data_IF_516932308340
#
_entry.id   IF_516932308340
#
_cell.length_a   1.000
_cell.length_b   1.000
_cell.length_c   1.000
_cell.angle_alpha   90.00
_cell.angle_beta   90.00
_cell.angle_gamma   90.00
#
_symmetry.space_group_name_H-M   'P 1'
#
loop_
_entity.id
_entity.type
_entity.pdbx_description
1 polymer ?
#
# COMPACT_ATOMS: atom_id res chain seq x y z
N UNK A 1 -11.27 -4.44 -4.66
CA UNK A 1 -11.70 -4.00 -4.97
C UNK A 1 -11.39 -2.39 -4.08
N UNK A 2 -11.75 -1.45 -4.39
CA UNK A 2 -11.65 -0.04 -4.31
C UNK A 2 -12.76 0.13 -2.96
N UNK A 3 -11.95 0.54 -1.72
CA UNK A 3 -12.85 1.18 -0.39
C UNK A 3 -12.17 2.71 -0.77
N UNK A 4 -13.60 3.42 -1.08
CA UNK A 4 -13.39 4.85 -1.20
C UNK A 4 -14.77 5.33 -0.01
N UNK A 5 -14.03 6.39 0.91
CA UNK A 5 -14.75 7.14 2.03
C UNK A 5 -14.47 8.13 1.10
N UNK A 6 -16.13 9.27 1.41
CA UNK A 6 -16.13 10.25 0.87
C UNK A 6 -17.02 11.29 1.46
N UNK A 7 -16.26 12.70 1.48
CA UNK A 7 -16.88 13.62 2.62
C UNK A 7 -16.83 14.93 1.74
N UNK A 8 -18.25 15.53 1.24
CA UNK A 8 -18.77 16.04 -0.11
C UNK A 8 -19.72 17.23 1.05
N UNK A 9 -18.96 18.43 0.64
CA UNK A 9 -19.63 19.91 1.45
C UNK A 9 -21.39 19.48 0.14
N UNK A 10 -22.48 19.96 1.39
CA UNK A 10 -23.87 19.93 0.74
C UNK A 10 -24.00 20.24 -0.78
N UNK A 11 -23.41 21.39 -1.15
CA UNK A 11 -23.42 22.42 -1.99
C UNK A 11 -23.63 21.47 -3.72
N UNK A 12 -22.42 20.21 -3.47
CA UNK A 12 -22.27 19.01 -4.56
C UNK A 12 -22.40 17.82 -4.42
N UNK A 13 -23.62 17.52 -3.48
CA UNK A 13 -24.05 16.29 -3.04
C UNK A 13 -24.41 15.12 -4.28
N UNK A 14 -25.43 16.13 -4.80
CA UNK A 14 -25.65 15.63 -6.49
C UNK A 14 -25.34 14.83 -7.16
N UNK A 15 -23.83 15.18 -6.88
CA UNK A 15 -22.31 14.97 -7.79
C UNK A 15 -21.51 13.98 -7.31
N UNK A 16 -21.94 13.31 -5.94
CA UNK A 16 -21.47 12.63 -5.45
C UNK A 16 -21.04 10.90 -5.86
N UNK A 17 -22.16 10.51 -6.30
CA UNK A 17 -21.99 9.54 -7.38
C UNK A 17 -20.78 9.34 -8.44
N UNK A 18 -21.27 10.65 -9.01
CA UNK A 18 -20.40 10.53 -10.39
C UNK A 18 -18.92 10.71 -10.32
N UNK A 19 -18.74 11.71 -8.77
CA UNK A 19 -17.20 11.45 -8.42
C UNK A 19 -16.56 10.17 -7.90
N UNK A 20 -17.49 9.74 -7.02
CA UNK A 20 -17.31 7.93 -6.78
C UNK A 20 -16.76 7.39 -8.37
N UNK A 21 -17.73 7.25 -8.49
CA UNK A 21 -17.03 6.21 -9.85
C UNK A 21 -15.87 7.07 -11.03
N UNK A 22 -15.57 7.87 -10.87
CA UNK A 22 -14.54 8.45 -11.82
C UNK A 22 -13.14 7.95 -10.77
N UNK A 23 -13.19 8.37 -9.54
CA UNK A 23 -12.16 7.81 -8.69
C UNK A 23 -12.04 6.31 -8.64
N UNK A 24 -13.02 5.63 -8.59
CA UNK A 24 -12.75 4.05 -8.73
C UNK A 24 -12.68 3.63 -9.95
N UNK A 25 -12.99 4.33 -10.58
CA UNK A 25 -12.56 3.51 -12.47
C UNK A 25 -11.15 3.88 -12.62
N UNK A 26 -10.36 5.01 -12.22
CA UNK A 26 -9.02 5.59 -12.31
C UNK A 26 -7.79 4.90 -11.39
N UNK A 27 -8.71 4.81 -9.74
CA UNK A 27 -7.78 3.98 -9.10
C UNK A 27 -8.22 2.66 -9.11
N UNK A 28 -8.64 1.99 -9.50
CA UNK A 28 -9.47 0.73 -10.03
C UNK A 28 -9.30 0.25 -8.53
N UNK A 29 -8.32 -0.17 -7.76
CA UNK A 29 -8.12 -0.97 -5.84
C UNK A 29 -7.57 0.08 -4.97
N UNK A 30 -7.76 -0.37 -3.83
CA UNK A 30 -7.38 0.01 -2.84
C UNK A 30 -8.17 1.04 -1.59
N UNK A 31 -7.58 1.64 -0.82
CA UNK A 31 -8.21 2.40 0.31
C UNK A 31 -7.91 4.34 0.10
N UNK A 32 -8.98 4.81 -0.30
CA UNK A 32 -8.64 6.31 -0.30
C UNK A 32 -10.01 7.17 0.39
N UNK A 33 -9.51 8.49 0.52
CA UNK A 33 -10.18 9.45 1.55
C UNK A 33 -10.50 10.65 0.41
N UNK A 34 -11.49 10.91 0.02
CA UNK A 34 -12.11 11.88 -0.65
C UNK A 34 -12.97 12.83 0.07
N UNK A 35 -12.47 14.35 0.51
CA UNK A 35 -12.98 15.06 1.00
C UNK A 35 -12.74 16.49 -0.04
N UNK A 36 -14.09 17.10 0.00
CA UNK A 36 -14.83 18.17 -0.95
C UNK A 36 -15.27 18.88 0.08
N UNK A 37 -14.60 20.27 0.26
CA UNK A 37 -15.04 21.17 1.10
C UNK A 37 -14.83 22.86 0.60
N UNK A 38 -15.87 23.43 0.93
CA UNK A 38 -15.68 24.52 0.74
C UNK A 38 -15.29 25.96 1.82
N UNK A 39 -14.18 26.75 1.78
CA UNK A 39 -14.28 27.54 2.45
C UNK A 39 -14.60 28.92 2.02
N UNK A 40 -15.75 29.45 2.67
CA UNK A 40 -15.73 31.20 2.64
C UNK A 40 -14.83 31.74 2.74
N UNK A 41 -14.37 32.87 1.87
CA UNK A 41 -13.54 33.90 2.31
C UNK A 41 -14.12 34.56 3.41
N UNK A 42 -13.28 35.46 4.08
CA UNK A 42 -13.55 36.43 4.91
C UNK A 42 -14.24 37.50 4.49
N UNK A 43 -15.34 37.91 4.86
CA UNK A 43 -15.86 39.11 4.35
C UNK A 43 -17.50 38.78 3.23
N UNK A 44 -17.88 37.41 3.61
CA UNK A 44 -19.11 37.25 3.52
C UNK A 44 -20.56 37.60 3.91
N UNK A 45 -21.43 38.44 3.27
CA UNK A 45 -22.30 39.22 3.48
C UNK A 45 -23.31 38.79 4.51
N UNK A 46 -23.85 39.18 5.85
CA UNK A 46 -24.69 39.03 6.55
C UNK A 46 -25.70 38.30 6.49
N UNK A 47 -25.70 37.22 6.76
CA UNK A 47 -27.33 36.83 6.47
C UNK A 47 -28.78 37.31 6.51
N UNK A 48 -28.99 37.49 5.27
CA UNK A 48 -30.30 38.48 4.60
C UNK A 48 -31.37 37.69 5.50
N UNK A 49 -32.00 39.22 5.91
CA UNK A 49 -33.37 38.42 6.46
C UNK A 49 -34.31 38.81 5.73
N UNK A 50 -35.35 37.21 6.53
CA UNK A 50 -36.50 36.68 5.79
C UNK A 50 -37.29 38.41 5.78
N UNK A 51 -37.64 39.25 4.90
CA UNK A 51 -38.93 40.42 4.84
C UNK A 51 -40.10 39.83 5.29
N UNK A 52 -40.31 38.81 4.12
CA UNK A 52 -42.27 38.24 4.11
C UNK A 52 -42.22 37.16 5.59
N UNK A 53 -41.36 36.45 6.06
CA UNK A 53 -41.51 35.55 7.07
C UNK A 53 -41.45 36.87 8.38
N UNK A 54 -40.82 37.71 8.54
CA UNK A 54 -40.45 38.59 9.66
C UNK A 54 -42.11 39.84 9.46
N UNK A 55 -42.42 40.07 8.56
CA UNK A 55 -43.96 40.55 8.06
C UNK A 55 -45.36 39.53 8.66
N UNK A 56 -44.80 38.61 8.22
CA UNK A 56 -45.92 37.35 8.92
C UNK A 56 -45.65 37.71 10.13
N UNK A 57 -44.81 37.12 10.99
CA UNK A 57 -44.59 37.24 12.51
C UNK A 57 -45.12 38.67 13.18
N UNK A 58 -44.51 39.78 12.42
CA UNK A 58 -45.38 41.26 13.03
C UNK A 58 -47.01 41.06 12.82
N UNK A 59 -47.91 40.60 11.76
CA UNK A 59 -48.75 40.19 11.76
C UNK A 59 -49.84 39.77 13.18
N UNK A 60 -49.15 38.25 12.94
CA UNK A 60 -49.66 37.19 14.09
C UNK A 60 -49.48 38.11 15.35
N UNK A 61 -48.46 38.43 15.73
CA UNK A 61 -48.65 38.96 17.09
C UNK A 61 -48.64 40.18 17.09
N UNK A 62 -49.36 40.62 16.63
CA UNK A 62 -50.19 41.85 16.40
C UNK A 62 -51.73 41.48 16.97
N UNK A 63 -52.20 40.96 15.57
CA UNK A 63 -53.21 40.11 16.22
C UNK A 63 -53.31 39.44 17.32
N UNK A 64 -52.89 38.71 17.62
CA UNK A 64 -52.86 37.95 19.02
C UNK A 64 -52.85 38.68 20.36
N UNK A 65 -51.81 39.40 19.95
CA UNK A 65 -51.66 40.39 21.41
C UNK A 65 -53.03 41.49 21.02
N UNK A 66 -53.81 41.84 20.23
CA UNK A 66 -55.16 43.10 20.22
C UNK A 66 -56.53 41.87 21.30
N UNK A 67 -56.59 40.27 20.18
CA UNK A 67 -57.30 39.73 20.84
C UNK A 67 -57.21 39.02 22.08
N UNK A 68 -56.19 38.72 22.90
CA UNK A 68 -55.44 37.98 24.02
C UNK A 68 -55.42 39.40 25.19
N UNK A 69 -55.81 40.50 25.00
CA UNK A 69 -55.59 41.99 25.47
C UNK A 69 -54.24 42.23 26.29
N UNK A 70 -53.08 41.48 25.33
CA UNK A 70 -51.89 41.51 25.89
C UNK A 70 -51.45 42.63 25.06
N UNK A 71 -50.29 43.51 26.31
CA UNK A 71 -49.98 44.72 25.18
C UNK A 71 -48.39 44.41 24.91
N UNK A 72 -49.21 45.27 23.81
CA UNK A 72 -47.95 45.41 22.11
C UNK A 72 -46.34 45.53 23.04
N UNK A 73 -45.50 44.90 22.62
CA UNK A 73 -44.24 45.59 23.25
C UNK A 73 -43.89 47.00 22.64
N UNK A 74 -42.78 47.38 23.39
CA UNK A 74 -42.61 48.96 22.49
C UNK A 74 -41.70 48.84 21.37
N UNK A 75 -41.69 49.63 20.87
CA UNK A 75 -41.51 49.65 19.12
C UNK A 75 -39.85 49.52 19.16
N UNK A 76 -39.43 49.71 20.01
CA UNK A 76 -37.52 49.56 19.94
C UNK A 76 -37.90 48.06 20.17
N UNK A 77 -38.34 47.29 21.26
CA UNK A 77 -38.18 45.91 21.21
C UNK A 77 -38.81 45.01 20.09
N UNK A 78 -39.85 45.57 19.34
CA UNK A 78 -40.19 44.74 18.15
C UNK A 78 -39.01 44.56 17.26
N UNK A 79 -38.08 44.77 17.13
CA UNK A 79 -37.11 44.33 15.80
C UNK A 79 -36.12 43.28 16.57
N UNK A 80 -36.20 43.68 18.25
CA UNK A 80 -35.17 42.19 18.53
C UNK A 80 -35.76 40.93 19.03
N UNK A 81 -37.37 41.28 18.99
CA UNK A 81 -38.09 40.01 19.12
C UNK A 81 -38.32 39.54 17.89
N UNK A 82 -38.43 40.12 16.41
CA UNK A 82 -38.77 39.19 15.89
C UNK A 82 -37.47 38.58 14.71
N UNK A 83 -36.08 39.38 15.06
CA UNK A 83 -35.61 39.05 14.79
C UNK A 83 -34.69 37.47 15.45
N UNK A 84 -35.18 36.97 16.56
CA UNK A 84 -35.12 36.02 17.24
C UNK A 84 -36.45 34.51 16.82
N UNK A 85 -37.17 34.96 15.78
CA UNK A 85 -37.93 34.18 15.71
C UNK A 85 -37.33 33.43 14.55
N UNK A 86 -37.88 31.96 14.51
CA UNK A 86 -37.72 30.85 13.35
C UNK A 86 -37.74 31.56 11.79
N UNK A 87 -36.69 31.15 11.37
CA UNK A 87 -36.32 31.15 9.79
C UNK A 87 -36.46 32.90 9.38
N UNK A 88 -36.57 33.52 10.34
CA UNK A 88 -36.49 35.16 10.18
C UNK A 88 -35.01 35.54 9.54
N UNK A 89 -34.08 34.90 9.96
CA UNK A 89 -32.18 34.67 9.37
C UNK A 89 -32.55 33.80 8.79
N UNK A 90 -32.48 34.49 6.89
CA UNK A 90 -32.48 32.71 6.18
C UNK A 90 -30.87 32.42 6.21
N UNK A 91 -31.26 31.47 6.41
CA UNK A 91 -30.16 30.36 6.35
C UNK A 91 -29.76 30.64 4.88
N UNK A 92 -28.27 31.15 4.25
CA UNK A 92 -27.50 31.08 3.21
C UNK A 92 -29.01 29.91 2.01
N UNK A 93 -29.51 30.36 1.32
CA UNK A 93 -30.47 29.14 0.41
C UNK A 93 -29.12 28.36 -0.44
N UNK A 94 -28.80 27.18 -0.18
CA UNK A 94 -27.68 26.16 -0.85
C UNK A 94 -27.79 26.62 -2.08
N UNK A 95 -26.90 28.03 -2.83
CA UNK A 95 -26.93 28.26 -4.67
C UNK A 95 -26.61 26.88 -5.32
N UNK A 96 -28.18 26.72 -6.07
CA UNK A 96 -27.84 25.56 -7.16
C UNK A 96 -26.70 25.33 -7.62
N UNK A 97 -26.06 24.57 -8.01
CA UNK A 97 -24.52 24.36 -8.58
C UNK A 97 -25.01 24.67 -9.68
N UNK A 98 -24.10 25.60 -10.26
CA UNK A 98 -23.80 26.25 -11.70
C UNK A 98 -23.28 25.34 -12.54
N UNK A 99 -23.41 25.21 -13.98
CA UNK A 99 -22.57 23.99 -14.80
C UNK A 99 -20.91 24.85 -15.06
N UNK A 100 -21.03 26.10 -14.80
CA UNK A 100 -19.70 26.76 -14.63
C UNK A 100 -18.59 26.59 -13.23
N UNK A 101 -19.66 26.58 -11.90
CA UNK A 101 -18.77 25.79 -11.10
C UNK A 101 -18.48 24.71 -10.69
N UNK A 102 -19.61 23.79 -11.19
CA UNK A 102 -19.65 22.19 -11.82
C UNK A 102 -18.41 21.65 -12.26
N UNK A 103 -17.98 22.33 -13.44
CA UNK A 103 -16.51 22.66 -14.69
C UNK A 103 -15.54 22.71 -13.88
N UNK A 104 -15.49 23.41 -13.43
CA UNK A 104 -14.27 24.23 -12.59
C UNK A 104 -13.77 23.21 -11.77
N UNK A 105 -14.91 22.97 -10.53
CA UNK A 105 -14.41 21.82 -9.65
C UNK A 105 -14.33 20.75 -9.75
N UNK A 106 -15.39 20.18 -11.22
CA UNK A 106 -14.98 18.95 -11.66
C UNK A 106 -13.20 18.93 -12.38
N UNK A 107 -12.94 20.01 -12.99
CA UNK A 107 -11.59 20.20 -13.19
C UNK A 107 -10.15 19.44 -12.11
N UNK A 108 -10.68 20.35 -11.30
CA UNK A 108 -9.30 20.10 -10.16
C UNK A 108 -9.80 19.10 -9.40
N UNK A 109 -10.82 18.29 -8.86
CA UNK A 109 -11.04 16.62 -8.85
C UNK A 109 -9.81 15.86 -9.81
N UNK A 110 -9.85 15.83 -11.10
CA UNK A 110 -9.71 15.33 -12.02
C UNK A 110 -8.01 15.18 -12.38
N UNK A 111 -7.68 16.71 -11.68
CA UNK A 111 -6.22 17.07 -11.44
C UNK A 111 -5.55 16.44 -10.16
N UNK A 112 -6.44 16.49 -9.06
CA UNK A 112 -5.47 16.03 -8.27
C UNK A 112 -5.92 14.29 -8.07
N UNK A 113 -6.81 13.75 -8.91
CA UNK A 113 -6.66 12.62 -9.33
C UNK A 113 -5.49 12.13 -10.21
N UNK A 114 -5.15 12.98 -11.13
CA UNK A 114 -3.58 12.83 -12.16
C UNK A 114 -2.54 13.13 -11.26
N UNK A 115 -2.30 13.75 -9.96
CA UNK A 115 -1.48 14.06 -8.93
C UNK A 115 -1.37 12.74 -8.33
N UNK A 116 -2.12 12.38 -7.71
CA UNK A 116 -2.20 10.85 -7.16
C UNK A 116 -1.70 9.97 -8.09
N UNK A 117 -1.76 9.45 -9.16
CA UNK A 117 -1.97 8.49 -9.94
C UNK A 117 -0.43 8.89 -10.38
N UNK A 118 0.48 10.11 -10.48
CA UNK A 118 1.97 10.27 -11.03
C UNK A 118 2.99 10.08 -9.67
N UNK A 119 1.90 10.16 -8.27
CA UNK A 119 2.78 9.96 -7.27
C UNK A 119 3.08 7.95 -7.06
N UNK A 120 1.89 7.41 -7.25
CA UNK A 120 1.87 6.01 -7.39
C UNK A 120 2.67 5.70 -8.25
N UNK A 121 3.05 6.28 -9.54
CA UNK A 121 3.74 5.62 -10.60
C UNK A 121 5.15 5.74 -10.18
N UNK A 122 5.67 7.24 -9.54
CA UNK A 122 6.93 7.39 -8.77
C UNK A 122 7.17 6.09 -7.75
N UNK A 123 6.59 6.27 -6.76
CA UNK A 123 6.31 5.33 -5.99
C UNK A 123 6.91 3.75 -6.48
N UNK A 124 5.94 3.08 -7.48
CA UNK A 124 5.97 1.80 -8.13
C UNK A 124 7.74 2.04 -8.84
N UNK A 125 8.40 3.10 -9.74
CA UNK A 125 9.47 2.97 -10.05
C UNK A 125 10.33 2.69 -9.06
N UNK A 126 10.75 3.57 -7.99
CA UNK A 126 11.47 3.57 -6.81
C UNK A 126 11.07 1.92 -6.60
N UNK A 127 10.44 1.53 -5.97
CA UNK A 127 9.85 0.06 -5.61
C UNK A 127 10.66 -0.70 -6.74
N UNK A 128 10.00 -0.88 -7.82
CA UNK A 128 11.29 -1.34 -8.85
C UNK A 128 12.88 -1.58 -8.87
N UNK A 129 13.50 -0.75 -8.67
CA UNK A 129 14.71 -0.17 -8.60
C UNK A 129 15.03 -0.81 -7.59
N UNK A 130 14.39 -0.84 -6.10
CA UNK A 130 14.62 -1.84 -4.99
C UNK A 130 15.04 -2.85 -5.40
N UNK A 131 14.17 -3.66 -5.81
CA UNK A 131 13.37 -5.08 -6.19
C UNK A 131 14.35 -5.49 -6.89
N UNK A 132 14.63 -5.13 -8.21
CA UNK A 132 15.88 -5.26 -9.17
C UNK A 132 17.73 -5.38 -8.20
N UNK A 133 17.66 -4.28 -7.71
CA UNK A 133 18.48 -4.07 -6.40
C UNK A 133 19.02 -5.70 -5.63
N UNK A 134 17.94 -5.43 -5.01
CA UNK A 134 17.79 -6.94 -4.09
C UNK A 134 17.91 -8.36 -4.74
N UNK A 135 17.39 -8.57 -5.47
CA UNK A 135 17.64 -9.79 -6.62
C UNK A 135 18.85 -9.52 -7.30
N UNK A 136 19.53 -8.64 -7.81
CA UNK A 136 20.81 -8.77 -8.30
C UNK A 136 21.72 -9.03 -6.84
N UNK A 137 21.73 -8.87 -5.63
CA UNK A 137 22.54 -9.14 -4.72
C UNK A 137 22.24 -10.27 -4.30
N UNK A 138 21.01 -11.00 -4.36
CA UNK A 138 20.91 -12.20 -3.97
C UNK A 138 21.95 -13.33 -5.38
N UNK A 139 21.59 -13.04 -6.23
CA UNK A 139 21.98 -13.52 -7.36
C UNK A 139 23.83 -13.31 -7.35
N UNK A 140 24.22 -12.59 -7.28
CA UNK A 140 26.10 -12.36 -6.87
C UNK A 140 26.12 -13.30 -5.79
N UNK A 141 25.60 -13.06 -4.54
CA UNK A 141 25.93 -13.93 -3.21
C UNK A 141 25.74 -15.11 -3.67
N UNK A 142 24.76 -15.78 -4.52
CA UNK A 142 24.58 -17.14 -5.14
C UNK A 142 25.90 -17.66 -6.22
N UNK A 143 26.35 -16.72 -6.87
CA UNK A 143 27.67 -16.58 -7.43
C UNK A 143 28.85 -17.42 -6.78
N UNK A 144 28.79 -16.56 -5.49
CA UNK A 144 29.72 -16.30 -4.33
C UNK A 144 29.93 -17.95 -3.75
N UNK A 145 29.08 -18.71 -3.47
CA UNK A 145 29.27 -19.97 -3.22
C UNK A 145 30.09 -21.01 -3.60
N UNK A 146 29.53 -21.12 -5.43
CA UNK A 146 30.58 -21.89 -5.76
C UNK A 146 32.33 -22.59 -5.68
N UNK A 147 33.16 -21.20 -5.34
CA UNK A 147 34.38 -21.56 -5.25
C UNK A 147 33.82 -22.58 -3.41
N UNK A 148 33.22 -22.17 -2.71
CA UNK A 148 33.22 -23.38 -1.24
C UNK A 148 32.90 -24.22 -1.69
N UNK A 149 32.33 -24.64 -2.63
CA UNK A 149 31.70 -25.79 -2.65
C UNK A 149 32.98 -27.24 -2.85
N UNK A 150 33.49 -26.83 -3.80
CA UNK A 150 34.83 -27.88 -4.00
C UNK A 150 35.73 -27.78 -2.78
N UNK A 151 35.55 -27.01 -1.93
CA UNK A 151 37.12 -26.99 -0.84
C UNK A 151 36.07 -27.54 0.64
N UNK A 152 34.74 -27.57 0.33
CA UNK A 152 33.94 -28.18 1.18
C UNK A 152 33.85 -29.95 0.92
N UNK A 153 33.85 -30.27 -0.17
CA UNK A 153 33.97 -31.78 -0.15
C UNK A 153 35.36 -32.23 0.18
N UNK A 154 36.46 -31.34 -0.18
CA UNK A 154 37.41 -31.91 0.41
C UNK A 154 38.10 -32.08 1.52
N UNK A 155 37.31 -30.90 2.41
CA UNK A 155 37.54 -30.96 3.96
C UNK A 155 36.34 -31.88 4.53
N UNK A 156 35.48 -32.37 3.88
CA UNK A 156 34.92 -33.87 4.38
C UNK A 156 35.53 -35.03 4.08
N UNK A 157 36.38 -34.79 2.76
CA UNK A 157 37.05 -35.94 2.52
C UNK A 157 38.26 -36.61 3.48
N UNK A 158 38.91 -35.48 3.95
CA UNK A 158 39.94 -35.44 5.23
C UNK A 158 39.36 -35.47 6.38
N UNK A 159 38.47 -35.06 7.11
CA UNK A 159 37.92 -35.33 7.67
C UNK A 159 37.02 -36.81 7.93
N UNK A 160 36.87 -37.12 7.30
CA UNK A 160 36.50 -38.83 7.42
C UNK A 160 37.55 -40.05 7.35
N UNK A 161 38.23 -39.49 6.33
CA UNK A 161 39.81 -40.24 6.24
C UNK A 161 40.50 -40.18 7.67
N UNK A 162 40.92 -39.48 7.76
CA UNK A 162 41.82 -39.17 9.17
C UNK A 162 40.87 -39.44 10.42
N UNK A 163 39.08 -39.76 10.72
CA UNK A 163 38.79 -40.04 11.59
C UNK A 163 38.38 -41.95 11.68
N UNK A 164 38.79 -42.07 10.16
CA UNK A 164 39.22 -43.47 10.00
C UNK A 164 40.12 -43.98 10.33
N UNK A 165 41.59 -43.30 10.01
CA UNK A 165 42.64 -43.67 10.87
C UNK A 165 43.41 -43.59 12.01
N UNK A 166 42.57 -42.64 12.83
CA UNK A 166 42.44 -42.46 14.36
C UNK A 166 42.03 -43.79 14.96
N UNK A 167 40.99 -44.30 14.20
CA UNK A 167 40.03 -45.19 15.30
C UNK A 167 39.91 -46.41 14.90
N UNK A 168 40.59 -47.14 13.68
CA UNK A 168 40.60 -48.42 13.40
C UNK A 168 42.43 -48.10 12.95
N UNK A 169 42.54 -48.93 14.09
CA UNK A 169 44.23 -49.78 13.80
C UNK A 169 44.33 -50.66 12.77
N UNK A 170 42.92 -50.88 12.21
CA UNK A 170 43.03 -51.95 11.02
C UNK A 170 42.61 -51.61 9.57
N UNK A 171 43.02 -52.50 8.74
CA UNK A 171 43.06 -52.16 7.28
C UNK A 171 41.45 -52.12 7.25
N UNK A 172 41.08 -50.32 6.83
CA UNK A 172 39.73 -50.00 7.09
C UNK A 172 39.30 -50.30 5.21
N UNK A 173 38.03 -50.73 4.46
CA UNK A 173 37.80 -51.85 3.71
C UNK A 173 37.44 -50.08 2.74
N UNK A 174 38.49 -49.85 1.55
CA UNK A 174 38.25 -48.63 0.61
C UNK A 174 36.80 -48.57 0.13
N UNK A 175 36.49 -49.62 -0.28
CA UNK A 175 35.18 -49.20 -0.99
C UNK A 175 34.06 -49.02 -0.07
N UNK A 176 33.85 -48.98 1.04
CA UNK A 176 32.77 -49.01 2.15
C UNK A 176 32.89 -47.56 2.51
N UNK A 177 34.73 -46.95 2.15
CA UNK A 177 34.64 -45.26 2.43
C UNK A 177 34.09 -44.71 0.88
N UNK A 178 35.01 -45.09 0.21
CA UNK A 178 34.19 -44.28 -0.93
C UNK A 178 32.49 -44.72 -1.32
N UNK A 179 31.77 -45.59 -0.77
CA UNK A 179 30.13 -45.65 -0.86
C UNK A 179 30.08 -44.35 0.12
N UNK A 180 30.40 -43.97 1.29
CA UNK A 180 30.07 -43.18 2.46
C UNK A 180 30.49 -41.84 2.15
N UNK A 181 31.46 -41.61 1.45
CA UNK A 181 32.16 -40.34 1.10
C UNK A 181 30.89 -39.68 -0.52
N UNK A 182 30.26 -40.77 -1.05
CA UNK A 182 29.59 -40.68 -2.35
C UNK A 182 27.83 -40.42 -1.73
N UNK A 183 27.70 -40.72 -0.58
CA UNK A 183 26.33 -40.54 0.60
C UNK A 183 26.71 -39.41 0.82
N UNK A 184 27.55 -38.73 1.53
CA UNK A 184 27.75 -37.49 1.74
C UNK A 184 28.26 -36.25 0.88
N UNK A 185 28.15 -36.81 -0.34
CA UNK A 185 28.55 -35.77 -1.13
C UNK A 185 27.15 -35.34 -2.26
N UNK A 186 26.35 -36.45 -2.10
CA UNK A 186 25.31 -36.44 -2.44
C UNK A 186 24.55 -35.68 -1.68
N UNK A 187 24.04 -35.81 -0.27
CA UNK A 187 23.67 -35.13 0.55
C UNK A 187 23.62 -33.91 0.92
N UNK A 188 24.96 -33.52 0.69
CA UNK A 188 25.43 -32.16 0.56
C UNK A 188 25.43 -31.27 -0.33
N UNK A 189 25.16 -31.86 -1.71
CA UNK A 189 24.85 -31.23 -2.87
C UNK A 189 23.99 -30.32 -3.09
N UNK A 190 24.15 -28.73 -3.20
CA UNK A 190 23.28 -27.78 -3.26
C UNK A 190 22.91 -27.25 -4.57
N UNK A 191 23.46 -28.35 -5.99
CA UNK A 191 23.01 -27.88 -7.18
C UNK A 191 21.83 -27.14 -7.73
N UNK A 192 20.43 -28.23 -6.68
CA UNK A 192 19.06 -28.53 -7.47
C UNK A 192 18.87 -26.96 -6.46
N UNK A 193 18.85 -26.78 -5.49
CA UNK A 193 18.60 -25.52 -4.47
C UNK A 193 19.31 -24.09 -5.60
N UNK A 194 20.68 -24.30 -5.99
CA UNK A 194 21.33 -22.97 -7.15
C UNK A 194 20.55 -22.63 -8.05
N UNK A 195 19.85 -23.96 -8.76
CA UNK A 195 19.47 -23.77 -9.65
C UNK A 195 17.86 -23.26 -9.48
N UNK A 196 16.91 -23.89 -8.89
CA UNK A 196 15.93 -23.42 -8.63
C UNK A 196 15.60 -22.22 -8.41
N UNK A 197 16.91 -21.44 -6.87
CA UNK A 197 16.97 -20.07 -6.47
C UNK A 197 17.06 -19.11 -7.71
N UNK A 198 18.06 -19.65 -8.79
CA UNK A 198 18.41 -18.89 -9.88
C UNK A 198 16.94 -18.41 -10.74
N UNK A 199 16.15 -19.57 -10.94
CA UNK A 199 15.14 -19.38 -11.54
C UNK A 199 13.92 -18.67 -10.83
N UNK A 200 14.05 -18.92 -9.70
CA UNK A 200 13.00 -17.66 -8.87
C UNK A 200 13.13 -16.26 -9.04
N UNK A 201 14.44 -16.22 -8.77
CA UNK A 201 14.78 -14.68 -9.67
C UNK A 201 14.56 -13.97 -10.40
N UNK A 202 14.63 -15.43 -11.57
CA UNK A 202 14.29 -14.81 -12.91
C UNK A 202 13.13 -14.55 -13.07
N UNK A 203 11.95 -15.54 -12.66
CA UNK A 203 10.52 -15.61 -12.37
C UNK A 203 10.13 -14.19 -11.61
N UNK A 204 10.84 -13.73 -10.68
CA UNK A 204 10.61 -12.55 -9.86
C UNK A 204 10.84 -11.51 -10.94
N UNK A 205 11.33 -11.30 -11.34
CA UNK A 205 11.81 -10.03 -12.58
C UNK A 205 10.65 -9.92 -13.52
N UNK A 206 10.64 -11.01 -14.56
CA UNK A 206 9.54 -11.26 -15.28
C UNK A 206 7.92 -11.07 -14.75
N UNK A 207 7.63 -11.57 -13.68
CA UNK A 207 6.31 -11.26 -12.93
C UNK A 207 6.39 -9.60 -12.72
N UNK A 208 7.47 -9.08 -12.30
CA UNK A 208 7.28 -7.52 -12.08
C UNK A 208 6.87 -6.98 -12.78
N UNK A 209 7.98 -7.59 -14.12
CA UNK A 209 7.52 -6.70 -16.25
C UNK A 209 6.46 -6.87 -16.36
N UNK A 210 5.39 -8.20 -15.86
CA UNK A 210 4.18 -8.82 -16.27
C UNK A 210 2.92 -7.64 -16.04
N UNK A 211 3.09 -6.09 -15.97
CA UNK A 211 2.33 -5.46 -15.92
C UNK A 211 1.76 -5.24 -13.94
N UNK A 212 0.64 -4.55 -14.04
CA UNK A 212 -0.32 -3.98 -12.30
C UNK A 212 -0.59 -5.94 -11.73
N UNK A 213 -0.41 -5.59 -10.38
CA UNK A 213 -1.79 -6.47 -9.76
C UNK A 213 -0.93 -7.50 -9.20
N UNK A 214 0.83 -8.03 -9.81
CA UNK A 214 1.70 -8.66 -9.39
C UNK A 214 1.44 -9.27 -7.89
N UNK A 215 1.10 -8.04 -7.04
CA UNK A 215 1.76 -8.20 -5.46
C UNK A 215 1.68 -10.30 -5.06
N UNK A 216 0.50 -10.75 -4.91
CA UNK A 216 0.27 -12.02 -4.65
C UNK A 216 1.31 -12.87 -5.00
N UNK A 217 1.62 -12.86 -6.15
CA UNK A 217 2.55 -13.65 -7.00
C UNK A 217 3.64 -13.47 -6.23
N UNK A 218 4.04 -12.24 -6.91
CA UNK A 218 5.17 -11.94 -6.17
C UNK A 218 5.51 -12.19 -4.58
N UNK A 219 4.68 -12.12 -3.98
CA UNK A 219 5.13 -12.86 -2.36
C UNK A 219 5.08 -14.28 -1.94
N UNK A 220 4.26 -15.01 -3.44
CA UNK A 220 4.46 -16.55 -3.24
C UNK A 220 6.08 -16.74 -3.91
N UNK A 221 6.84 -15.93 -4.67
CA UNK A 221 7.97 -16.82 -5.70
C UNK A 221 9.22 -16.07 -4.54
N UNK A 222 9.04 -15.32 -3.82
CA UNK A 222 9.46 -14.79 -2.52
C UNK A 222 9.32 -15.89 -1.35
N UNK A 223 8.48 -16.57 -1.60
CA UNK A 223 8.45 -17.72 -0.43
C UNK A 223 9.60 -18.89 -0.79
N UNK A 224 9.08 -19.27 -2.31
CA UNK A 224 10.05 -20.16 -2.87
C UNK A 224 11.22 -20.03 -2.78
N UNK A 225 12.17 -18.45 -2.90
CA UNK A 225 13.01 -18.51 -3.09
C UNK A 225 13.54 -18.84 -1.47
N UNK A 226 12.88 -18.43 -0.10
CA UNK A 226 13.21 -18.46 0.91
C UNK A 226 13.38 -19.81 1.34
N UNK A 227 12.56 -20.79 0.71
CA UNK A 227 12.74 -22.09 0.97
C UNK A 227 13.87 -23.10 0.08
N UNK A 228 14.40 -22.25 -1.06
CA UNK A 228 15.74 -22.81 -1.35
C UNK A 228 17.01 -21.84 -0.77
N UNK A 229 17.02 -21.12 -0.13
CA UNK A 229 17.96 -20.33 0.18
C UNK A 229 18.01 -21.14 2.09
N UNK A 230 17.05 -21.57 2.70
CA UNK A 230 17.15 -22.02 3.81
C UNK A 230 17.56 -23.29 3.87
N UNK A 231 17.04 -24.26 2.46
CA UNK A 231 17.62 -25.82 1.96
C UNK A 231 19.35 -25.78 1.85
N UNK A 232 19.54 -24.33 0.92
CA UNK A 232 20.95 -24.36 0.73
C UNK A 232 21.70 -23.89 2.22
N UNK A 233 21.50 -23.11 3.19
CA UNK A 233 21.57 -22.91 4.12
C UNK A 233 21.80 -24.46 5.40
N UNK A 234 21.20 -25.22 5.31
CA UNK A 234 21.21 -26.47 6.12
C UNK A 234 21.94 -27.34 5.36
N UNK A 235 22.02 -27.53 4.03
CA UNK A 235 23.09 -28.26 3.59
C UNK A 235 24.74 -27.91 3.44
N UNK A 236 24.62 -26.44 4.16
CA UNK A 236 25.87 -25.71 3.62
C UNK A 236 26.86 -25.80 5.11
N UNK A 237 27.41 -26.79 4.77
CA UNK A 237 28.26 -27.06 6.16
C UNK A 237 29.97 -26.52 6.19
N UNK A 238 29.57 -24.98 5.54
CA UNK A 238 30.90 -24.44 5.80
C UNK A 238 30.70 -22.69 6.38
N UNK A 239 31.72 -22.51 7.31
CA UNK A 239 31.62 -21.37 7.89
C UNK A 239 31.57 -19.94 6.66
N UNK A 240 31.52 -19.91 5.32
CA UNK A 240 31.62 -18.87 4.83
C UNK A 240 30.08 -18.74 3.98
N UNK A 241 29.85 -20.37 3.31
CA UNK A 241 28.52 -20.14 2.71
C UNK A 241 27.83 -20.26 4.02
N UNK A 242 27.61 -20.37 5.23
CA UNK A 242 26.47 -19.67 6.25
C UNK A 242 26.64 -18.14 6.21
N UNK A 243 28.13 -17.60 6.66
CA UNK A 243 27.67 -16.21 6.05
C UNK A 243 26.87 -15.53 4.94
N UNK A 244 27.16 -16.06 3.74
CA UNK A 244 26.57 -15.68 2.14
C UNK A 244 24.95 -16.21 1.91
N UNK A 245 24.77 -17.53 2.80
CA UNK A 245 23.13 -17.55 3.45
C UNK A 245 22.77 -16.63 4.29
N UNK A 246 23.19 -16.21 5.32
CA UNK A 246 22.84 -14.83 5.66
C UNK A 246 22.31 -13.71 5.44
N UNK A 247 23.29 -13.02 4.63
CA UNK A 247 23.37 -12.37 3.71
C UNK A 247 22.45 -12.15 2.63
N UNK A 248 21.80 -13.22 2.01
CA UNK A 248 21.06 -14.17 1.35
C UNK A 248 19.32 -13.77 1.78
N UNK A 249 19.39 -14.00 2.51
CA UNK A 249 18.28 -14.00 4.03
C UNK A 249 18.08 -12.53 4.06
N UNK A 250 18.64 -12.11 4.65
CA UNK A 250 18.42 -10.31 5.07
C UNK A 250 18.48 -9.43 3.34
N UNK A 251 18.63 -9.69 2.02
CA UNK A 251 18.42 -9.11 1.27
C UNK A 251 16.83 -9.51 0.95
N UNK A 252 16.22 -10.94 1.17
CA UNK A 252 15.08 -11.68 1.19
C UNK A 252 14.06 -10.92 1.99
N UNK A 253 14.32 -10.89 2.55
CA UNK A 253 13.51 -10.30 4.14
C UNK A 253 13.17 -8.29 3.53
N UNK A 254 14.29 -7.83 3.36
CA UNK A 254 13.47 -6.77 2.58
C UNK A 254 12.79 -6.68 1.43
N UNK A 255 12.81 -7.61 0.50
CA UNK A 255 12.17 -8.46 -0.53
C UNK A 255 10.69 -8.44 0.30
N UNK A 256 10.47 -9.42 0.82
CA UNK A 256 9.38 -9.81 1.62
C UNK A 256 8.46 -8.54 2.42
N UNK A 257 8.97 -7.92 2.92
CA UNK A 257 8.83 -6.34 3.56
C UNK A 257 7.86 -5.63 2.18
N UNK A 258 8.56 -5.42 1.42
CA UNK A 258 7.97 -4.35 0.11
C UNK A 258 7.29 -5.24 -0.74
N UNK A 259 7.00 -6.27 -0.74
CA UNK A 259 5.93 -7.23 -1.24
C UNK A 259 4.65 -7.21 -0.59
N UNK A 260 4.71 -6.80 0.39
CA UNK A 260 3.77 -6.63 1.52
C UNK A 260 2.76 -5.24 1.04
N UNK A 261 3.50 -4.51 1.14
CA UNK A 261 3.26 -2.63 0.50
C UNK A 261 2.53 -3.23 -0.66
N UNK A 262 3.09 -3.72 -1.68
CA UNK A 262 2.50 -3.76 -3.17
C UNK A 262 1.12 -4.78 -2.94
N UNK A 263 1.44 -5.49 -1.65
CA UNK A 263 0.12 -6.27 -1.95
C UNK A 263 -0.78 -5.18 -1.15
N UNK A 264 -0.95 -4.73 -0.08
CA UNK A 264 -1.93 -3.69 0.55
C UNK A 264 -2.23 -2.81 -0.53
N UNK A 265 -1.25 -1.66 -1.13
CA UNK A 265 -1.58 -0.78 -1.55
C UNK A 265 -1.68 -0.97 -3.07
N UNK A 266 -2.40 -1.69 -3.81
CA UNK A 266 -2.50 -2.52 -5.04
C UNK A 266 -2.51 -1.71 -6.74
N UNK A 267 -1.71 -0.85 -6.55
CA UNK A 267 -1.67 0.03 -7.06
C UNK A 267 -0.22 0.65 -7.76
N UNK A 268 0.46 -0.11 -7.75
CA UNK A 268 1.54 0.10 -8.77
C UNK A 268 2.10 -0.45 -10.22
N UNK A 269 1.63 0.48 -10.85
CA UNK A 269 1.59 0.32 -12.26
C UNK A 269 3.57 -0.24 -12.39
N UNK A 270 3.90 -1.24 -12.32
CA UNK A 270 5.57 -1.18 -12.70
C UNK A 270 5.37 -0.77 -14.70
#
# INVERSE_FOLDING_TARGET
AMDLSSRIAPAYREKEIEIRNEISKVLERGKADFSLWIEKKEGADAAPINKDVLKSYYSQLDSISRELGIPCPAPEDWLQLLLRMPDVMTKTEIQELTEEEWSMVHATILEAISHLVDFRKQEGAALEKKFREKIANINSLLEQITPYEKERVEKVKERITDALEKTLSVDYDKNRLEQELIYYIEKLDVNEEKQRLSNHLKYFISTMESGSGQGKKLGFIAQEMGREINTLGSKSNHAEMQKIVVQMKDELEQIKEQVLNVMENSIYHF
#
